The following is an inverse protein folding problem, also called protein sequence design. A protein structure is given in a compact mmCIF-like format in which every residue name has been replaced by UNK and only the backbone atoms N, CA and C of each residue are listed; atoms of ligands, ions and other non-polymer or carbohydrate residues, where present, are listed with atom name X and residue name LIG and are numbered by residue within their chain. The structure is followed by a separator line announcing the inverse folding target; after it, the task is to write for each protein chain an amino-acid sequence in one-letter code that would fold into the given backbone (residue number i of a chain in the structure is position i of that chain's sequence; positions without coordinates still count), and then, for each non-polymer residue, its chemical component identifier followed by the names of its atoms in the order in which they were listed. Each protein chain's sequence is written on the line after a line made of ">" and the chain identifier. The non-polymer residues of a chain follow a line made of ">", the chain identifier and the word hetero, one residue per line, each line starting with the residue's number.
data_IF_095757191995
#
_entry.id   IF_095757191995
#
_cell.length_a   1.000
_cell.length_b   1.000
_cell.length_c   1.000
_cell.angle_alpha   90.00
_cell.angle_beta   90.00
_cell.angle_gamma   90.00
#
_symmetry.space_group_name_H-M   'P 1'
#
loop_
_entity.id
_entity.type
_entity.pdbx_description
1 polymer ?
#
# COMPACT_ATOMS: atom_id res chain seq x y z
N UNK A 1 10.18 -8.43 6.48
CA UNK A 1 10.21 -6.60 6.05
C UNK A 1 9.10 -6.40 6.34
N UNK A 2 8.68 -4.73 6.24
CA UNK A 2 7.77 -4.02 6.47
C UNK A 2 7.24 -3.45 5.59
N UNK A 3 6.13 -2.94 4.79
CA UNK A 3 5.41 -2.26 3.69
C UNK A 3 6.16 -0.91 3.93
N UNK A 4 6.99 0.13 3.51
CA UNK A 4 7.73 1.35 3.76
C UNK A 4 7.21 2.31 2.38
N UNK A 5 7.30 3.42 2.87
CA UNK A 5 7.21 4.34 1.45
C UNK A 5 8.91 5.04 1.56
N UNK A 6 9.28 5.56 0.17
CA UNK A 6 10.25 6.14 -0.22
C UNK A 6 10.21 7.28 0.58
N UNK A 7 11.24 8.25 1.36
CA UNK A 7 11.34 9.73 1.58
C UNK A 7 12.28 10.30 0.42
N UNK A 8 11.95 11.24 -0.37
CA UNK A 8 12.37 11.80 -1.35
C UNK A 8 13.47 11.22 -2.38
N UNK A 9 14.27 11.73 -3.26
CA UNK A 9 14.71 11.19 -4.37
C UNK A 9 13.60 11.00 -5.69
N UNK A 10 14.17 10.08 -6.68
CA UNK A 10 13.19 9.52 -7.83
C UNK A 10 12.28 8.70 -7.60
N UNK A 11 12.31 7.92 -6.12
CA UNK A 11 11.62 6.91 -5.89
C UNK A 11 10.59 7.85 -4.57
N UNK A 12 10.49 9.03 -4.78
CA UNK A 12 9.45 9.33 -3.29
C UNK A 12 8.13 9.22 -3.77
N UNK A 13 7.82 8.98 -2.48
CA UNK A 13 6.65 8.24 -2.53
C UNK A 13 5.89 6.77 -3.09
N UNK A 14 6.80 6.38 -3.86
CA UNK A 14 6.81 4.88 -4.15
C UNK A 14 6.82 4.12 -2.68
N UNK A 15 6.57 2.75 -3.05
CA UNK A 15 6.58 1.23 -2.03
C UNK A 15 7.85 0.80 -2.08
N UNK A 16 8.06 -0.27 -0.98
CA UNK A 16 9.39 -0.51 -0.72
C UNK A 16 8.75 -1.66 0.44
N UNK A 17 9.89 -2.61 0.60
CA UNK A 17 10.01 -3.59 1.67
C UNK A 17 10.98 -3.35 2.21
N UNK A 18 11.59 -2.87 3.46
CA UNK A 18 12.19 -2.55 4.29
C UNK A 18 12.15 -3.44 5.59
N UNK A 19 13.33 -3.20 6.74
CA UNK A 19 13.77 -4.47 7.60
C UNK A 19 12.72 -3.46 8.91
N UNK A 20 11.90 -4.20 9.71
CA UNK A 20 11.01 -3.76 10.51
C UNK A 20 11.51 -2.30 11.28
N UNK A 21 11.52 -1.05 11.63
CA UNK A 21 11.61 0.00 11.94
C UNK A 21 10.54 1.05 12.99
N UNK A 22 10.64 1.55 13.50
CA UNK A 22 9.81 2.53 14.33
C UNK A 22 10.11 4.00 13.17
N UNK A 23 9.54 3.71 11.83
CA UNK A 23 9.58 4.80 11.03
C UNK A 23 7.99 5.19 10.52
N UNK A 24 7.93 6.33 10.90
CA UNK A 24 6.45 7.20 9.66
C UNK A 24 6.02 6.19 8.72
N UNK A 25 6.91 6.39 7.47
CA UNK A 25 6.37 5.27 6.15
C UNK A 25 5.72 3.80 6.64
N UNK A 26 6.14 3.22 7.54
CA UNK A 26 5.85 2.05 8.02
C UNK A 26 4.65 1.59 9.18
N UNK A 27 3.95 2.90 8.92
CA UNK A 27 2.91 3.02 10.02
C UNK A 27 1.34 3.24 8.90
N UNK A 28 0.32 2.15 8.88
CA UNK A 28 0.15 2.41 7.70
C UNK A 28 -1.51 2.51 8.25
N UNK A 29 -2.29 3.67 8.00
CA UNK A 29 -3.90 3.45 8.82
C UNK A 29 -4.98 2.96 7.69
N UNK A 30 -5.68 2.05 7.86
CA UNK A 30 -6.74 1.30 6.82
C UNK A 30 -7.95 1.92 7.42
N UNK A 31 -8.66 3.08 6.46
CA UNK A 31 -9.86 3.38 6.83
C UNK A 31 -10.77 3.11 6.16
N UNK A 32 -11.92 2.44 6.17
CA UNK A 32 -12.91 1.42 5.87
C UNK A 32 -13.97 2.52 4.95
N UNK A 33 -13.97 2.12 3.50
CA UNK A 33 -15.56 3.23 3.00
C UNK A 33 -16.42 2.78 3.01
N UNK A 34 -16.77 1.78 3.92
CA UNK A 34 -18.06 1.20 4.31
C UNK A 34 -18.71 0.14 2.98
N UNK A 35 -17.99 0.14 2.37
CA UNK A 35 -18.42 -0.90 1.14
C UNK A 35 -17.32 -2.33 0.84
N UNK A 36 -16.94 -2.71 2.14
CA UNK A 36 -15.88 -3.92 2.46
C UNK A 36 -14.68 -3.13 1.74
N UNK A 37 -14.41 -2.21 0.61
CA UNK A 37 -12.88 -1.81 0.72
C UNK A 37 -12.53 -0.77 2.08
N UNK A 38 -10.82 -0.30 2.15
CA UNK A 38 -10.29 0.36 2.52
C UNK A 38 -9.40 1.41 1.39
N UNK A 39 -9.29 2.98 2.19
CA UNK A 39 -8.10 3.55 1.86
C UNK A 39 -6.97 3.56 2.76
N UNK A 40 -5.87 3.52 2.09
CA UNK A 40 -4.51 3.32 3.21
C UNK A 40 -3.72 4.48 2.41
N UNK A 41 -3.26 4.50 4.20
CA UNK A 41 -2.78 6.10 4.07
C UNK A 41 -1.43 5.80 4.95
N UNK A 42 -0.37 6.93 5.64
CA UNK A 42 0.89 6.43 6.06
C UNK A 42 1.01 7.28 7.20
N UNK A 43 1.40 7.39 8.39
CA UNK A 43 1.95 8.43 9.47
C UNK A 43 2.73 9.37 8.46
N UNK A 44 3.49 8.88 7.91
CA UNK A 44 4.40 9.46 6.85
C UNK A 44 3.90 10.96 6.23
N UNK A 45 2.67 10.79 5.18
CA UNK A 45 2.26 11.64 4.27
C UNK A 45 0.73 12.18 4.62
N UNK A 46 0.29 11.63 6.04
CA UNK A 46 -1.07 11.60 6.72
C UNK A 46 -2.04 11.75 5.90
N UNK A 47 -3.35 11.85 6.16
CA UNK A 47 -4.99 11.26 5.60
C UNK A 47 -5.05 11.82 4.49
N UNK A 48 -4.48 12.49 3.72
CA UNK A 48 -5.04 12.93 2.47
C UNK A 48 -4.01 12.62 1.38
N UNK A 49 -2.80 11.58 1.91
CA UNK A 49 -2.14 10.88 1.41
C UNK A 49 -2.36 9.39 0.82
N UNK A 50 -3.21 8.73 0.00
CA UNK A 50 -3.87 7.23 -0.23
C UNK A 50 -2.79 6.55 -1.07
N UNK A 51 -2.45 5.65 -0.60
CA UNK A 51 -1.83 4.36 -1.77
C UNK A 51 -3.00 4.16 -2.57
N UNK A 52 -1.93 4.57 -3.63
CA UNK A 52 -2.81 4.15 -5.29
C UNK A 52 -1.66 3.11 -6.24
N UNK A 53 -2.21 2.95 -7.60
CA UNK A 53 -1.78 2.14 -8.21
C UNK A 53 -1.83 2.82 -9.85
N UNK A 54 -0.45 3.29 -10.19
CA UNK A 54 -0.03 3.62 -11.55
C UNK A 54 -0.84 2.75 -12.92
N UNK A 55 -1.43 3.62 -13.89
CA UNK A 55 -1.60 2.85 -14.75
C UNK A 55 -1.10 3.54 -15.86
N UNK A 56 -0.38 2.42 -16.34
CA UNK A 56 0.57 2.61 -17.54
C UNK A 56 2.05 3.37 -16.88
N UNK A 57 2.88 3.32 -18.20
CA UNK A 57 4.51 3.75 -18.21
C UNK A 57 5.26 2.42 -17.46
N UNK A 58 6.41 2.87 -17.41
CA UNK A 58 7.48 1.85 -16.52
C UNK A 58 7.29 1.54 -15.90
N UNK A 59 6.33 2.46 -14.90
CA UNK A 59 5.62 1.96 -12.89
C UNK A 59 4.28 1.18 -12.92
N UNK A 60 3.92 0.40 -14.63
CA UNK A 60 2.26 0.34 -13.74
C UNK A 60 2.33 -0.79 -13.28
N UNK A 61 1.38 -1.20 -12.57
CA UNK A 61 0.83 -1.62 -11.29
C UNK A 61 1.86 -1.50 -10.04
N UNK A 62 2.27 -1.08 -9.60
CA UNK A 62 3.36 -0.70 -8.83
C UNK A 62 2.60 0.68 -7.87
N UNK A 63 2.52 0.22 -6.52
CA UNK A 63 1.69 1.47 -5.70
C UNK A 63 2.71 2.48 -5.62
N UNK A 64 1.92 3.78 -5.09
CA UNK A 64 2.34 4.75 -4.95
C UNK A 64 1.28 5.96 -4.10
N UNK A 65 2.07 6.75 -3.00
CA UNK A 65 1.06 7.77 -2.48
C UNK A 65 0.65 8.94 -3.45
N UNK A 66 -0.42 8.87 -3.69
CA UNK A 66 -0.51 10.46 -3.87
C UNK A 66 -2.42 10.91 -3.49
N UNK A 67 -2.78 12.01 -3.81
CA UNK A 67 -3.94 12.73 -3.39
C UNK A 67 -4.55 12.01 -3.26
N UNK A 68 -5.35 11.58 -2.07
CA UNK A 68 -6.66 10.70 -1.83
C UNK A 68 -7.80 11.45 -2.39
N UNK A 69 -8.74 10.41 -3.56
CA UNK A 69 -9.55 10.63 -4.46
C UNK A 69 -10.70 9.73 -4.66
N UNK A 70 -11.88 9.61 -5.18
CA UNK A 70 -12.67 8.50 -5.29
C UNK A 70 -12.09 7.85 -6.85
N UNK A 71 -10.91 7.20 -6.46
CA UNK A 71 -9.98 6.25 -7.85
C UNK A 71 -10.06 4.70 -7.23
N UNK A 72 -10.64 3.85 -7.99
CA UNK A 72 -10.49 2.46 -7.73
C UNK A 72 -9.30 2.17 -7.77
N UNK A 73 -8.13 2.06 -7.75
CA UNK A 73 -6.97 1.86 -7.43
C UNK A 73 -6.25 2.40 -6.09
N UNK A 74 -7.32 3.51 -5.59
CA UNK A 74 -6.76 3.85 -4.04
C UNK A 74 -7.58 2.93 -3.26
N UNK A 75 -8.83 2.05 -4.14
CA UNK A 75 -9.98 1.35 -3.22
C UNK A 75 -9.47 0.01 -2.95
N UNK A 76 -8.42 -0.31 -1.78
CA UNK A 76 -8.32 -1.60 -1.39
C UNK A 76 -9.21 -2.64 -0.80
N UNK A 77 -9.11 -4.31 -1.58
CA UNK A 77 -9.74 -5.42 -0.73
C UNK A 77 -8.97 -5.89 0.19
N UNK A 78 -8.99 -6.41 1.30
CA UNK A 78 -8.55 -7.27 1.64
C UNK A 78 -9.27 -8.80 2.13
N UNK A 79 -8.23 -9.11 1.53
CA UNK A 79 -8.88 -11.20 1.19
C UNK A 79 -8.17 -12.04 1.79
N UNK A 80 -8.76 -12.89 3.15
CA UNK A 80 -8.05 -13.91 3.57
C UNK A 80 -7.97 -14.55 3.06
N UNK A 81 -6.74 -15.09 3.66
CA UNK A 81 -6.08 -16.40 3.36
C UNK A 81 -4.74 -16.76 4.13
N UNK A 82 -5.89 -18.17 4.86
CA UNK A 82 -5.15 -18.51 6.25
C UNK A 82 -4.78 -17.18 7.16
N UNK A 83 -3.83 -17.17 7.72
CA UNK A 83 -3.44 -16.64 8.62
C UNK A 83 -2.56 -15.00 8.04
N UNK A 84 -3.17 -15.23 7.03
CA UNK A 84 -2.49 -13.74 5.60
C UNK A 84 -3.70 -13.31 5.12
N UNK A 85 -3.72 -12.09 4.54
CA UNK A 85 -4.32 -11.25 3.70
C UNK A 85 -3.78 -11.23 2.46
N UNK A 86 -4.84 -11.49 0.72
CA UNK A 86 -4.02 -10.82 -0.17
C UNK A 86 -4.63 -9.35 -0.26
N UNK A 87 -4.00 -8.57 -0.37
CA UNK A 87 -4.30 -6.67 -0.79
C UNK A 87 -4.87 -6.95 -2.30
N UNK A 88 -5.85 -6.32 -2.66
CA UNK A 88 -6.02 -6.30 -3.62
C UNK A 88 -6.38 -4.57 -4.39
N UNK A 89 -6.89 -4.27 -5.49
CA UNK A 89 -7.40 -3.31 -5.85
C UNK A 89 -8.99 -3.26 -6.72
N UNK A 90 -10.07 -2.67 -6.81
CA UNK A 90 -11.02 -2.33 -7.67
C UNK A 90 -10.46 -2.04 -8.49
N UNK A 91 -9.31 -1.46 -9.12
CA UNK A 91 -8.92 -0.93 -10.11
C UNK A 91 -8.77 -2.14 -10.90
N UNK A 92 -8.07 -3.22 -10.93
CA UNK A 92 -7.58 -4.35 -11.55
C UNK A 92 -8.04 -5.57 -11.34
N UNK A 93 -8.95 -5.62 -10.30
CA UNK A 93 -9.63 -6.01 -10.06
C UNK A 93 -9.51 -7.66 -9.15
N UNK A 94 -10.07 -8.63 -8.65
CA UNK A 94 -10.14 -9.45 -7.67
C UNK A 94 -9.04 -10.68 -8.27
N UNK A 95 -8.95 -10.70 -9.73
CA UNK A 95 -7.27 -11.17 -10.27
C UNK A 95 -6.55 -10.72 -10.07
N UNK A 96 -6.04 -9.59 -9.66
CA UNK A 96 -4.23 -9.58 -8.61
C UNK A 96 -4.19 -8.69 -7.91
N UNK A 97 -3.02 -9.02 -7.04
CA UNK A 97 -2.63 -9.16 -5.68
C UNK A 97 -1.85 -8.56 -5.98
N UNK A 98 -1.48 -7.60 -4.81
CA UNK A 98 -0.13 -7.22 -4.69
C UNK A 98 0.80 -8.40 -4.38
N UNK A 99 2.05 -8.41 -4.94
CA UNK A 99 2.97 -9.26 -4.75
C UNK A 99 4.27 -8.11 -4.78
N UNK A 100 5.85 -8.86 -4.76
CA UNK A 100 6.70 -8.12 -4.17
C UNK A 100 8.02 -8.62 -5.77
N UNK A 101 8.76 -7.69 -6.46
CA UNK A 101 9.67 -8.38 -6.70
C UNK A 101 10.68 -8.56 -6.27
N UNK A 102 11.15 -9.80 -6.61
CA UNK A 102 12.23 -10.58 -5.90
C UNK A 102 13.39 -11.00 -6.95
N UNK A 103 14.41 -9.80 -6.50
CA UNK A 103 15.11 -9.41 -7.66
C UNK A 103 15.52 -8.12 -8.53
N UNK A 104 16.44 -8.36 -9.56
CA UNK A 104 16.71 -7.14 -10.57
C UNK A 104 16.45 -5.86 -9.74
N UNK A 105 16.37 -5.10 -10.65
CA UNK A 105 16.62 -3.21 -10.57
C UNK A 105 15.27 -3.02 -9.48
N UNK A 106 14.30 -3.89 -9.10
CA UNK A 106 12.98 -3.54 -8.43
C UNK A 106 13.22 -4.11 -7.56
N UNK A 107 13.94 -4.87 -6.89
CA UNK A 107 13.85 -5.74 -5.71
C UNK A 107 13.12 -5.11 -4.93
N UNK A 108 12.49 -6.29 -3.92
CA UNK A 108 11.71 -5.32 -2.86
C UNK A 108 10.72 -4.12 -2.91
N UNK A 109 10.54 -3.84 -4.08
CA UNK A 109 9.13 -3.01 -4.18
C UNK A 109 7.81 -3.87 -5.05
N UNK A 110 6.19 -3.35 -4.72
CA UNK A 110 5.42 -4.00 -4.55
C UNK A 110 4.97 -3.61 -6.26
N UNK A 111 4.18 -4.47 -6.40
CA UNK A 111 3.17 -4.29 -8.14
C UNK A 111 2.02 -5.02 -7.77
N UNK A 112 1.02 -4.93 -8.71
CA UNK A 112 -0.23 -5.80 -9.07
C UNK A 112 0.17 -6.77 -10.02
N UNK A 113 0.13 -8.07 -9.67
CA UNK A 113 0.56 -9.30 -10.58
C UNK A 113 -0.86 -10.33 -10.65
N UNK A 114 -1.41 -11.42 -11.38
CA UNK A 114 -2.20 -12.07 -11.31
C UNK A 114 -1.88 -12.96 -10.00
N UNK A 115 -2.91 -13.19 -9.20
CA UNK A 115 -3.12 -13.78 -7.94
C UNK A 115 -2.13 -15.71 -8.17
N UNK A 116 -1.37 -15.64 -7.44
CA UNK A 116 -1.16 -16.98 -7.58
C UNK A 116 -0.63 -17.72 -5.87
N UNK A 117 -0.08 -18.80 -6.13
CA UNK A 117 0.37 -19.32 -4.27
C UNK A 117 1.67 -19.03 -4.30
N UNK A 118 2.24 -17.77 -4.06
CA UNK A 118 3.55 -17.32 -3.49
C UNK A 118 3.77 -16.38 -2.31
N UNK A 119 4.59 -16.73 -1.61
CA UNK A 119 4.92 -15.98 -0.56
C UNK A 119 4.47 -14.60 -0.66
N UNK A 120 5.21 -14.05 -1.99
CA UNK A 120 5.10 -12.55 -2.28
C UNK A 120 3.56 -12.07 -2.16
N UNK A 121 2.77 -12.61 -2.22
CA UNK A 121 1.60 -12.21 -2.63
C UNK A 121 1.08 -12.24 -0.95
N UNK A 122 1.10 -12.96 0.29
CA UNK A 122 0.47 -12.83 1.36
C UNK A 122 1.46 -11.76 2.03
N UNK A 123 -0.19 -11.19 2.90
CA UNK A 123 0.69 -9.82 3.91
C UNK A 123 -0.41 -10.19 5.04
N UNK A 124 0.97 -10.12 6.26
CA UNK A 124 0.19 -9.87 7.79
C UNK A 124 0.02 -8.61 8.00
N UNK A 125 -0.99 -8.51 8.61
CA UNK A 125 -1.23 -7.00 9.36
C UNK A 125 -1.26 -7.01 10.29
N UNK A 126 0.10 -6.00 11.52
CA UNK A 126 0.17 -6.23 13.10
C UNK A 126 -0.61 -4.31 13.20
N UNK A 127 -1.50 -5.16 14.24
CA UNK A 127 -2.15 -3.90 14.45
C UNK A 127 -0.65 -3.10 15.99
N UNK A 128 -0.46 -1.98 15.72
CA UNK A 128 -0.19 -0.69 16.21
C UNK A 128 -0.92 0.48 17.19
N UNK A 129 -0.25 0.83 18.40
CA UNK A 129 -0.54 1.86 19.24
C UNK A 129 -0.75 3.03 18.27
N UNK A 130 -0.32 3.48 17.23
CA UNK A 130 0.14 4.67 16.33
C UNK A 130 -1.01 4.74 15.52
N UNK A 131 -1.26 6.38 15.39
CA UNK A 131 -2.80 6.77 14.99
C UNK A 131 -2.22 7.60 13.62
N UNK A 132 -2.64 7.93 12.27
CA UNK A 132 -2.55 8.58 11.42
C UNK A 132 -3.18 9.85 11.58
N UNK A 133 -2.86 11.07 12.20
CA UNK A 133 -3.30 12.38 12.63
C UNK A 133 -3.68 12.88 11.37
N UNK A 134 -4.34 13.86 11.65
CA UNK A 134 -4.96 14.94 10.16
C UNK A 134 -4.01 16.22 10.60
N UNK A 135 -3.88 17.08 9.63
CA UNK A 135 -3.53 18.21 10.14
C UNK A 135 -4.47 19.24 11.06
N UNK A 136 -4.15 19.33 12.50
CA UNK A 136 -4.95 19.79 13.60
C UNK A 136 -5.23 21.75 12.94
N UNK A 137 -6.96 21.65 12.26
CA UNK A 137 -7.11 22.80 12.05
C UNK A 137 -6.78 23.74 13.09
N UNK A 138 -6.15 24.40 13.58
CA UNK A 138 -6.09 25.42 14.83
C UNK A 138 -6.90 26.68 14.07
N UNK A 139 -8.09 27.15 14.23
CA UNK A 139 -9.07 28.13 13.87
C UNK A 139 -8.09 29.67 14.62
#
# INVERSE_FOLDING_TARGET
>A
MKLDVFNGGPKNNLTRLEPDQTVSGQFWRFKGNGDGSYRLTTLFRGRDMCLDIFNGGPTDNQPHLTGCANLSGQLWELRPDGNAVRLKTRFRGTNMCLDIFNGGPDNNQPHLTPCTNVSGQLWTLTQTNKRVEGATIID
#
